data_IF_095308399381
#
_entry.id   IF_095308399381
#
_cell.length_a   1.000
_cell.length_b   1.000
_cell.length_c   1.000
_cell.angle_alpha   90.00
_cell.angle_beta   90.00
_cell.angle_gamma   90.00
#
_symmetry.space_group_name_H-M   'P 1'
#
loop_
_entity.id
_entity.type
_entity.pdbx_description
1 polymer ?
#
# COMPACT_ATOMS: atom_id res chain seq x y z
N UNK A 1 -36.67 17.76 -51.84
CA UNK A 1 -35.29 17.70 -52.34
C UNK A 1 -34.20 17.12 -51.94
N UNK A 2 -34.23 16.19 -52.27
CA UNK A 2 -33.25 15.07 -51.82
C UNK A 2 -31.69 15.78 -51.97
N UNK A 3 -30.85 16.14 -51.29
CA UNK A 3 -29.40 16.42 -51.63
C UNK A 3 -28.41 15.13 -51.07
N UNK A 4 -28.40 14.07 -51.56
CA UNK A 4 -27.13 12.62 -51.51
C UNK A 4 -25.87 13.81 -50.87
N UNK A 5 -25.73 13.27 -49.41
CA UNK A 5 -24.19 13.96 -48.80
C UNK A 5 -23.95 12.11 -48.94
N UNK A 6 -23.23 11.81 -50.12
CA UNK A 6 -22.37 10.37 -49.71
C UNK A 6 -21.30 10.82 -48.87
N UNK A 7 -21.66 9.73 -47.64
CA UNK A 7 -20.29 9.46 -46.73
C UNK A 7 -19.24 9.11 -47.61
N UNK A 8 -17.99 9.84 -47.34
CA UNK A 8 -16.81 8.90 -48.24
C UNK A 8 -16.13 8.00 -46.32
N UNK A 9 -17.14 6.24 -46.81
CA UNK A 9 -16.43 5.91 -46.21
C UNK A 9 -14.62 5.33 -46.36
N UNK A 10 -14.39 5.69 -45.80
CA UNK A 10 -12.99 5.31 -46.24
C UNK A 10 -12.27 4.17 -45.70
N UNK A 11 -12.54 2.92 -46.68
CA UNK A 11 -12.40 1.74 -46.40
C UNK A 11 -10.81 1.70 -46.28
N UNK A 12 -10.94 1.39 -44.65
CA UNK A 12 -9.55 0.62 -44.26
C UNK A 12 -9.09 -0.92 -45.43
N UNK A 13 -8.36 -0.40 -45.80
CA UNK A 13 -7.54 -1.62 -46.65
C UNK A 13 -7.24 -2.12 -45.62
N UNK A 14 -6.90 -3.85 -45.63
CA UNK A 14 -5.98 -4.34 -45.04
C UNK A 14 -4.71 -4.14 -44.85
N UNK A 15 -4.24 -4.09 -43.71
CA UNK A 15 -2.51 -3.47 -43.78
C UNK A 15 -1.98 -4.72 -45.05
N UNK A 16 -1.56 -3.78 -45.99
CA UNK A 16 -0.62 -4.79 -46.37
C UNK A 16 0.55 -4.42 -45.82
N UNK A 17 1.87 -5.59 -45.25
CA UNK A 17 2.49 -6.28 -44.61
C UNK A 17 3.53 -5.03 -45.86
N UNK A 18 4.16 -4.25 -45.48
CA UNK A 18 5.08 -3.30 -45.77
C UNK A 18 6.60 -4.20 -45.60
N UNK A 19 6.81 -5.09 -46.49
CA UNK A 19 7.61 -5.86 -46.47
C UNK A 19 8.68 -4.70 -46.51
N UNK A 20 9.64 -4.51 -45.04
CA UNK A 20 10.86 -3.96 -45.40
C UNK A 20 12.05 -4.07 -46.06
N UNK A 21 12.72 -3.57 -47.11
CA UNK A 21 13.18 -4.41 -48.48
C UNK A 21 14.32 -5.16 -48.44
N UNK A 22 14.93 -5.53 -46.70
CA UNK A 22 15.65 -6.46 -45.65
C UNK A 22 15.55 -7.42 -45.37
N UNK A 23 15.81 -8.52 -46.34
CA UNK A 23 15.17 -9.96 -45.83
C UNK A 23 16.18 -9.99 -44.33
N UNK A 24 15.21 -9.82 -43.40
CA UNK A 24 15.90 -9.51 -41.75
C UNK A 24 15.68 -11.37 -40.94
N UNK A 25 17.19 -11.65 -40.51
CA UNK A 25 16.82 -12.79 -39.33
C UNK A 25 15.69 -13.15 -38.79
N UNK A 26 14.95 -13.70 -38.76
CA UNK A 26 13.79 -14.08 -37.69
C UNK A 26 14.19 -13.33 -36.32
N UNK A 27 15.11 -13.57 -35.24
CA UNK A 27 15.83 -12.65 -34.54
C UNK A 27 16.09 -11.04 -35.10
N UNK A 28 16.18 -10.59 -35.62
CA UNK A 28 16.38 -9.62 -35.94
C UNK A 28 14.76 -8.86 -36.57
N UNK A 29 13.65 -9.42 -36.74
CA UNK A 29 12.63 -9.14 -36.88
C UNK A 29 11.80 -9.25 -35.38
N UNK A 30 12.33 -9.83 -34.79
CA UNK A 30 11.73 -9.90 -33.36
C UNK A 30 12.15 -8.56 -32.52
N UNK A 31 13.81 -8.71 -32.69
CA UNK A 31 13.91 -7.29 -32.12
C UNK A 31 13.63 -6.22 -32.68
N UNK A 32 12.76 -5.66 -34.33
CA UNK A 32 12.75 -4.47 -34.70
C UNK A 32 11.05 -4.77 -33.69
N UNK A 33 10.58 -5.52 -33.95
CA UNK A 33 8.93 -5.30 -33.44
C UNK A 33 9.26 -5.30 -31.85
N UNK A 34 10.31 -5.39 -31.21
CA UNK A 34 10.18 -5.10 -29.86
C UNK A 34 10.42 -3.72 -29.63
N UNK A 35 11.14 -2.98 -30.45
CA UNK A 35 11.70 -1.91 -30.60
C UNK A 35 10.58 -0.83 -31.00
N UNK A 36 9.45 -1.48 -32.14
CA UNK A 36 8.20 -0.73 -32.37
C UNK A 36 7.20 -0.81 -31.35
N UNK A 37 6.90 -2.36 -30.94
CA UNK A 37 5.46 -2.63 -29.99
C UNK A 37 5.88 -2.41 -28.52
N UNK A 38 7.29 -2.23 -28.05
CA UNK A 38 7.28 -2.50 -26.97
C UNK A 38 7.61 -3.66 -25.87
N UNK A 39 8.31 -3.55 -25.03
CA UNK A 39 8.34 -5.08 -23.96
C UNK A 39 6.52 -5.55 -23.99
N UNK A 40 6.21 -7.08 -23.70
CA UNK A 40 5.16 -7.50 -23.99
C UNK A 40 4.36 -6.78 -22.16
N UNK A 41 3.49 -6.45 -22.35
CA UNK A 41 3.26 -5.91 -20.95
C UNK A 41 2.54 -6.11 -19.37
N UNK A 42 3.08 -7.55 -19.60
CA UNK A 42 3.30 -8.65 -18.69
C UNK A 42 4.29 -8.85 -17.96
N UNK A 43 4.72 -7.78 -16.76
CA UNK A 43 5.93 -8.03 -16.22
C UNK A 43 5.13 -8.60 -14.99
N UNK A 44 6.32 -9.90 -15.04
CA UNK A 44 6.03 -11.08 -14.01
C UNK A 44 6.98 -10.34 -12.96
N UNK A 45 5.99 -10.18 -11.44
CA UNK A 45 6.74 -9.85 -10.68
C UNK A 45 7.63 -10.78 -9.95
N UNK A 46 8.28 -12.22 -10.69
CA UNK A 46 9.24 -12.32 -10.69
C UNK A 46 10.62 -12.19 -10.76
N UNK A 47 10.00 -11.52 -12.43
CA UNK A 47 11.76 -10.92 -12.81
C UNK A 47 12.09 -9.48 -12.17
N UNK A 48 11.75 -9.34 -11.15
CA UNK A 48 12.51 -7.71 -10.40
C UNK A 48 13.22 -8.73 -9.62
N UNK A 49 13.04 -9.79 -9.27
CA UNK A 49 13.94 -10.98 -7.96
C UNK A 49 15.39 -11.46 -8.98
N UNK A 50 14.98 -11.20 -9.87
CA UNK A 50 15.83 -12.26 -10.95
C UNK A 50 17.49 -11.82 -11.07
N UNK A 51 17.60 -10.01 -10.42
CA UNK A 51 18.74 -9.18 -10.23
C UNK A 51 19.21 -9.58 -9.12
N UNK A 52 18.79 -10.67 -8.09
CA UNK A 52 19.07 -11.12 -7.09
C UNK A 52 20.20 -12.40 -7.04
N UNK A 53 21.44 -11.83 -6.24
CA UNK A 53 22.54 -12.68 -6.54
C UNK A 53 21.92 -13.78 -5.22
N UNK A 54 22.64 -15.04 -5.32
CA UNK A 54 22.34 -16.31 -4.40
C UNK A 54 22.57 -15.28 -3.04
N UNK A 55 23.67 -14.78 -2.20
CA UNK A 55 24.02 -14.36 -1.32
C UNK A 55 22.68 -13.17 -0.91
N UNK A 56 22.77 -12.55 -1.98
CA UNK A 56 21.55 -11.25 -1.96
C UNK A 56 19.73 -11.88 -0.85
N UNK A 57 20.01 -13.04 -1.60
CA UNK A 57 18.74 -14.20 -1.36
C UNK A 57 18.62 -14.36 -0.11
N UNK A 58 20.14 -14.57 0.39
CA UNK A 58 20.38 -15.64 1.96
C UNK A 58 20.25 -14.59 3.16
N UNK A 59 20.17 -12.98 2.81
CA UNK A 59 20.24 -11.90 3.50
C UNK A 59 18.58 -11.67 3.49
N UNK A 60 17.89 -11.91 2.26
CA UNK A 60 16.43 -11.53 2.28
C UNK A 60 15.99 -12.44 3.51
N UNK A 61 16.19 -14.03 3.37
CA UNK A 61 15.79 -14.93 4.08
C UNK A 61 15.91 -14.85 5.73
N UNK A 62 17.13 -14.47 5.91
CA UNK A 62 17.37 -13.69 7.37
C UNK A 62 16.34 -12.96 7.51
N UNK A 63 16.41 -11.56 6.88
CA UNK A 63 16.23 -10.12 7.31
C UNK A 63 14.49 -10.77 7.22
N UNK A 64 13.65 -11.96 6.84
CA UNK A 64 12.48 -11.99 6.92
C UNK A 64 12.21 -13.65 7.76
N UNK A 65 13.25 -14.09 8.54
CA UNK A 65 12.63 -14.66 9.98
C UNK A 65 12.96 -13.93 10.72
N UNK A 66 14.03 -12.52 10.90
CA UNK A 66 14.16 -11.44 12.15
C UNK A 66 13.07 -10.86 12.19
N UNK A 67 12.08 -10.64 10.95
CA UNK A 67 11.36 -9.55 10.89
C UNK A 67 10.07 -9.88 11.41
N UNK A 68 10.16 -11.52 11.37
CA UNK A 68 8.49 -12.36 11.79
C UNK A 68 8.96 -12.00 13.48
N UNK A 69 10.44 -12.45 14.06
CA UNK A 69 10.34 -12.98 15.32
C UNK A 69 10.25 -11.28 16.05
N UNK A 70 10.96 -10.22 15.28
CA UNK A 70 10.55 -8.49 15.50
C UNK A 70 9.13 -8.24 16.11
N UNK A 71 8.60 -8.76 14.49
CA UNK A 71 7.23 -8.50 14.58
C UNK A 71 6.33 -8.77 15.90
N UNK A 72 6.55 -10.22 15.93
CA UNK A 72 5.83 -11.00 17.57
C UNK A 72 6.20 -10.45 18.53
N UNK A 73 7.45 -10.02 18.84
CA UNK A 73 8.28 -9.33 20.01
C UNK A 73 7.05 -7.96 20.32
N UNK A 74 6.65 -7.27 19.68
CA UNK A 74 5.77 -5.97 19.65
C UNK A 74 4.21 -6.49 20.39
N UNK A 75 3.48 -7.69 20.15
CA UNK A 75 2.09 -8.08 20.96
C UNK A 75 2.95 -8.98 22.56
N UNK A 76 4.24 -9.32 22.28
CA UNK A 76 4.30 -10.23 23.21
C UNK A 76 4.55 -9.20 24.97
N UNK A 77 4.86 -7.67 24.48
CA UNK A 77 5.34 -6.58 25.42
C UNK A 77 4.35 -6.85 25.90
N UNK A 78 3.12 -6.59 25.36
CA UNK A 78 1.96 -6.47 26.08
C UNK A 78 0.87 -7.96 27.08
N UNK A 79 1.78 -8.91 26.71
CA UNK A 79 1.47 -10.30 27.72
C UNK A 79 2.44 -9.66 28.94
N UNK A 80 3.81 -9.30 28.90
CA UNK A 80 4.63 -9.29 30.00
C UNK A 80 3.73 -7.87 31.02
N UNK A 81 3.54 -6.73 29.95
CA UNK A 81 2.46 -5.81 30.80
C UNK A 81 1.00 -6.64 31.43
N UNK A 82 0.36 -7.44 30.94
CA UNK A 82 -0.28 -8.19 31.66
C UNK A 82 -0.03 -8.70 32.80
N UNK A 83 1.09 -9.75 32.50
CA UNK A 83 2.02 -10.40 34.24
C UNK A 83 1.97 -9.35 35.32
N UNK A 84 2.10 -7.81 34.91
CA UNK A 84 2.95 -6.83 35.52
C UNK A 84 1.36 -6.25 36.41
N UNK A 85 0.63 -6.03 35.37
CA UNK A 85 -1.10 -5.70 35.87
C UNK A 85 -1.53 -7.06 37.04
N UNK A 86 -1.23 -8.23 36.65
CA UNK A 86 -1.77 -9.33 37.61
C UNK A 86 -1.27 -9.33 38.74
N UNK A 87 0.39 -9.36 39.11
CA UNK A 87 0.96 -8.92 40.50
C UNK A 87 0.33 -7.97 41.11
N UNK A 88 0.19 -6.84 40.61
CA UNK A 88 -0.55 -5.41 41.66
C UNK A 88 -1.90 -6.19 41.78
N UNK A 89 -2.61 -7.02 40.89
CA UNK A 89 -4.14 -7.19 41.45
C UNK A 89 -4.28 -8.27 42.30
N UNK A 90 -3.08 -9.44 42.21
CA UNK A 90 -2.84 -10.53 43.15
C UNK A 90 -2.51 -9.95 44.56
N UNK A 91 -1.46 -8.48 44.63
CA UNK A 91 -1.40 -7.95 45.97
C UNK A 91 -2.62 -7.17 46.66
N UNK A 92 -3.60 -6.06 45.54
CA UNK A 92 -4.75 -5.76 46.06
C UNK A 92 -5.62 -6.91 46.46
N UNK A 93 -6.07 -8.37 46.18
CA UNK A 93 -6.54 -8.83 46.60
C UNK A 93 -6.07 -9.42 47.47
N UNK A 94 -4.74 -8.86 48.15
CA UNK A 94 -4.36 -9.77 49.66
C UNK A 94 -3.83 -10.94 49.45
N UNK A 95 -3.42 -11.19 48.27
CA UNK A 95 -2.94 -13.15 47.99
C UNK A 95 -1.31 -13.22 48.12
N UNK A 96 -0.76 -12.00 48.26
CA UNK A 96 0.77 -11.63 48.10
C UNK A 96 1.48 -10.60 49.10
N UNK A 97 2.38 -11.20 49.62
CA UNK A 97 3.46 -10.03 50.59
C UNK A 97 4.04 -9.28 49.50
N UNK A 98 4.69 -7.76 50.44
CA UNK A 98 5.20 -6.77 49.55
C UNK A 98 6.61 -7.50 49.23
N UNK A 99 7.26 -8.19 49.85
CA UNK A 99 8.55 -8.56 49.39
C UNK A 99 8.30 -9.55 48.09
N UNK A 100 6.91 -10.28 48.19
CA UNK A 100 6.81 -11.30 47.06
C UNK A 100 6.61 -10.32 45.99
N UNK A 101 5.40 -9.53 45.86
CA UNK A 101 5.57 -8.07 44.71
C UNK A 101 6.93 -7.67 44.04
N UNK A 102 7.82 -7.37 45.00
CA UNK A 102 9.37 -7.09 44.58
C UNK A 102 9.87 -7.52 44.00
N UNK A 103 9.80 -8.78 43.72
CA UNK A 103 10.82 -9.65 43.54
C UNK A 103 9.71 -10.12 42.07
N UNK A 104 8.59 -10.22 42.08
CA UNK A 104 7.73 -10.30 41.21
C UNK A 104 7.73 -9.48 39.93
N UNK A 105 7.62 -7.85 40.06
CA UNK A 105 7.95 -7.34 39.72
C UNK A 105 9.31 -7.09 38.81
N UNK A 106 10.32 -7.14 40.03
CA UNK A 106 11.64 -7.28 39.24
C UNK A 106 11.76 -8.17 37.87
N UNK A 107 11.34 -9.31 38.31
CA UNK A 107 11.39 -10.54 37.04
C UNK A 107 10.74 -9.95 35.98
N UNK A 108 9.80 -9.55 35.99
CA UNK A 108 8.85 -8.85 35.27
C UNK A 108 9.42 -7.66 34.30
N UNK A 109 10.37 -6.80 35.13
CA UNK A 109 11.30 -5.82 34.90
C UNK A 109 12.65 -6.49 33.79
N UNK A 110 12.82 -7.22 34.17
CA UNK A 110 14.11 -8.04 33.26
C UNK A 110 13.34 -8.99 32.12
N UNK A 111 12.06 -8.98 31.99
CA UNK A 111 11.58 -9.82 31.13
C UNK A 111 11.50 -8.91 29.92
N UNK A 112 11.02 -7.30 30.27
CA UNK A 112 11.11 -6.24 29.53
C UNK A 112 12.61 -5.50 28.91
N UNK A 113 13.70 -5.90 29.47
CA UNK A 113 14.74 -5.32 29.33
C UNK A 113 15.23 -6.45 28.17
N UNK A 114 15.46 -7.67 28.19
CA UNK A 114 15.38 -8.93 27.27
C UNK A 114 14.58 -8.86 26.20
N UNK A 115 13.76 -8.37 26.22
CA UNK A 115 12.45 -8.10 24.96
C UNK A 115 12.77 -7.35 24.29
N UNK A 116 13.77 -5.72 25.08
CA UNK A 116 13.48 -4.71 24.17
C UNK A 116 14.80 -5.17 23.38
N UNK A 117 15.99 -5.56 24.29
CA UNK A 117 17.36 -5.98 23.56
C UNK A 117 17.07 -6.80 22.41
N UNK A 118 15.98 -8.03 22.38
CA UNK A 118 16.02 -8.79 21.22
C UNK A 118 15.50 -8.02 19.77
N UNK A 119 14.43 -7.42 20.61
CA UNK A 119 13.39 -6.55 19.66
C UNK A 119 14.56 -5.29 18.96
N UNK A 120 15.20 -4.78 19.53
CA UNK A 120 16.26 -4.03 19.30
C UNK A 120 17.43 -4.81 17.64
N UNK A 121 17.60 -6.09 18.12
CA UNK A 121 18.58 -6.68 16.97
C UNK A 121 17.84 -7.29 16.19
N UNK A 122 16.29 -7.66 16.40
CA UNK A 122 15.78 -8.15 15.23
C UNK A 122 15.44 -7.41 14.45
N UNK A 123 14.82 -6.29 14.46
CA UNK A 123 14.09 -5.06 13.58
C UNK A 123 15.34 -4.36 12.86
N UNK A 124 16.44 -4.29 13.63
CA UNK A 124 17.96 -3.76 13.08
C UNK A 124 18.30 -4.53 11.81
N UNK A 125 17.94 -5.82 12.03
CA UNK A 125 18.76 -6.88 10.84
C UNK A 125 17.66 -7.34 10.00
N UNK A 126 16.37 -6.72 10.12
CA UNK A 126 15.66 -6.89 9.29
C UNK A 126 15.62 -5.50 8.39
N UNK A 127 15.74 -4.36 8.90
CA UNK A 127 15.50 -2.94 8.21
C UNK A 127 17.21 -3.04 7.56
N UNK A 128 18.17 -3.17 8.45
CA UNK A 128 19.21 -3.28 7.59
C UNK A 128 19.75 -4.08 6.26
N UNK A 129 19.29 -5.22 6.53
CA UNK A 129 19.38 -6.39 5.63
C UNK A 129 18.31 -5.98 4.24
N UNK A 130 17.45 -5.50 4.39
CA UNK A 130 16.68 -4.92 3.31
C UNK A 130 16.81 -3.57 2.70
N UNK A 131 17.80 -2.98 3.47
CA UNK A 131 17.76 -1.86 2.83
C UNK A 131 19.54 -2.03 2.12
N UNK A 132 20.44 -2.71 2.78
CA UNK A 132 21.38 -3.28 1.57
C UNK A 132 21.06 -3.93 0.41
N UNK A 133 20.34 -5.07 0.69
CA UNK A 133 19.78 -5.83 -0.17
C UNK A 133 19.23 -4.88 -1.91
N UNK A 134 17.96 -4.04 -1.44
CA UNK A 134 17.59 -3.29 -2.47
C UNK A 134 17.92 -1.76 -2.40
N UNK A 135 19.42 -1.57 -2.33
CA UNK A 135 20.43 -0.63 -2.71
C UNK A 135 21.11 -1.15 -3.52
N UNK A 136 21.37 -2.47 -3.49
CA UNK A 136 22.34 -3.38 -4.63
C UNK A 136 21.31 -3.62 -6.16
N UNK A 137 20.28 -4.32 -5.34
CA UNK A 137 18.96 -4.27 -6.55
C UNK A 137 19.46 -3.13 -7.64
N UNK A 138 18.77 -1.97 -7.17
CA UNK A 138 18.40 -0.79 -7.67
C UNK A 138 19.71 -0.59 -8.71
N UNK A 139 20.64 -0.44 -7.96
CA UNK A 139 22.22 -0.46 -8.41
C UNK A 139 22.06 -1.00 -9.68
N UNK A 140 22.06 -2.91 -9.76
CA UNK A 140 22.19 -3.41 -10.87
C UNK A 140 21.14 -3.18 -11.89
N UNK A 141 19.82 -2.50 -11.25
CA UNK A 141 19.08 -2.19 -12.00
C UNK A 141 19.67 -0.95 -12.86
N UNK A 142 19.93 0.25 -12.37
CA UNK A 142 19.73 1.08 -12.92
C UNK A 142 21.08 1.02 -13.82
N UNK A 143 22.34 0.01 -13.56
CA UNK A 143 23.03 -0.16 -14.57
C UNK A 143 22.70 -0.68 -15.97
N UNK A 144 21.80 -1.31 -15.80
CA UNK A 144 21.10 -2.41 -17.06
C UNK A 144 20.60 -1.50 -17.68
N UNK A 145 19.74 -0.82 -16.95
CA UNK A 145 18.59 0.31 -17.90
C UNK A 145 19.62 1.48 -18.13
N UNK A 146 20.42 2.18 -17.60
CA UNK A 146 21.67 2.78 -18.83
C UNK A 146 22.44 2.37 -19.82
N UNK A 147 22.62 1.08 -19.66
CA UNK A 147 23.55 0.43 -20.40
C UNK A 147 22.29 -0.07 -21.91
N UNK A 148 21.47 -0.07 -21.73
CA UNK A 148 20.40 -1.18 -22.81
C UNK A 148 19.87 0.29 -23.36
N UNK A 149 19.83 1.14 -22.49
CA UNK A 149 19.47 2.56 -23.50
C UNK A 149 20.15 3.31 -24.48
N UNK A 150 21.47 2.75 -23.69
CA UNK A 150 22.54 3.66 -24.55
C UNK A 150 22.91 3.05 -26.04
N UNK A 151 21.83 1.99 -26.46
CA UNK A 151 22.16 0.96 -26.91
C UNK A 151 21.23 1.09 -28.02
N UNK A 152 20.50 1.63 -28.00
CA UNK A 152 18.61 2.02 -28.38
C UNK A 152 18.80 3.06 -29.98
N UNK A 153 18.02 2.65 -30.50
CA UNK A 153 18.28 3.21 -32.16
C UNK A 153 17.72 4.87 -31.90
N UNK A 154 18.30 6.02 -32.81
CA UNK A 154 17.55 7.63 -32.21
C UNK A 154 16.74 7.63 -32.53
N UNK A 155 15.90 6.69 -33.23
CA UNK A 155 14.02 7.02 -33.85
C UNK A 155 13.52 6.20 -32.34
N UNK A 156 13.73 5.75 -31.18
CA UNK A 156 13.40 5.84 -30.37
C UNK A 156 13.17 6.79 -29.19
N UNK A 157 14.27 7.80 -29.51
CA UNK A 157 14.46 9.19 -28.44
C UNK A 157 14.06 10.01 -29.04
N UNK A 158 13.41 10.25 -30.45
CA UNK A 158 12.44 10.40 -30.96
C UNK A 158 10.66 10.50 -30.55
N UNK A 159 10.59 9.29 -29.90
CA UNK A 159 9.49 8.53 -29.42
C UNK A 159 9.52 9.20 -27.66
N UNK A 160 10.32 8.79 -26.94
CA UNK A 160 10.79 9.08 -25.94
C UNK A 160 11.62 10.58 -25.89
N UNK A 161 11.08 11.46 -25.07
CA UNK A 161 11.85 12.71 -25.06
C UNK A 161 12.88 12.49 -24.13
N UNK A 162 14.19 13.25 -24.09
CA UNK A 162 15.49 12.67 -23.11
C UNK A 162 14.69 13.40 -22.16
N UNK A 163 13.86 14.17 -21.90
CA UNK A 163 13.91 14.45 -20.50
C UNK A 163 12.86 13.33 -19.62
N UNK A 164 12.26 12.23 -20.57
CA UNK A 164 11.00 11.65 -19.54
C UNK A 164 12.56 10.13 -19.68
N UNK A 165 12.98 10.04 -19.86
CA UNK A 165 14.23 8.61 -19.66
C UNK A 165 15.27 9.42 -18.32
N UNK A 166 15.65 10.78 -18.19
CA UNK A 166 16.13 10.89 -16.56
C UNK A 166 15.07 10.94 -15.82
N UNK A 167 14.17 10.87 -15.90
CA UNK A 167 12.96 10.94 -14.51
C UNK A 167 12.44 9.52 -14.26
N UNK A 168 12.88 8.74 -15.69
CA UNK A 168 12.20 7.05 -14.98
C UNK A 168 13.94 6.57 -14.64
N UNK A 169 15.20 7.49 -14.78
CA UNK A 169 16.26 6.42 -14.13
C UNK A 169 16.84 6.80 -13.00
N UNK A 170 15.94 7.98 -12.89
CA UNK A 170 16.02 8.51 -11.39
C UNK A 170 14.97 8.14 -10.43
N UNK A 171 13.47 8.42 -10.72
CA UNK A 171 12.14 8.72 -10.11
C UNK A 171 11.36 7.47 -10.15
N UNK A 172 11.41 6.51 -11.23
CA UNK A 172 11.08 5.16 -10.83
C UNK A 172 11.67 4.29 -10.47
N UNK A 173 12.87 4.13 -10.39
CA UNK A 173 14.22 3.62 -9.52
C UNK A 173 14.23 3.55 -8.39
N UNK A 174 14.12 5.29 -8.26
CA UNK A 174 13.33 5.23 -6.33
C UNK A 174 12.62 4.79 -5.82
N UNK A 175 11.38 4.96 -6.70
CA UNK A 175 10.03 4.64 -6.47
C UNK A 175 10.01 2.83 -6.02
N UNK A 176 10.54 2.06 -6.79
CA UNK A 176 11.57 0.90 -6.78
C UNK A 176 12.09 0.12 -6.02
N UNK A 177 12.77 1.71 -4.97
CA UNK A 177 14.04 1.20 -4.01
C UNK A 177 13.03 1.19 -2.97
N UNK A 178 12.32 2.23 -2.43
CA UNK A 178 11.62 2.66 -1.87
C UNK A 178 10.00 1.49 -1.46
N UNK A 179 10.08 1.10 -2.59
CA UNK A 179 8.96 -0.39 -2.37
C UNK A 179 9.77 -1.69 -2.01
N UNK A 180 10.48 -1.72 -2.59
CA UNK A 180 11.31 -3.41 -1.95
C UNK A 180 11.89 -3.03 -0.46
N UNK A 181 12.64 -2.15 0.24
CA UNK A 181 13.32 -1.89 1.05
C UNK A 181 12.30 -1.27 1.89
N UNK A 182 11.96 -0.75 1.91
CA UNK A 182 10.78 0.22 3.24
C UNK A 182 9.65 -0.49 3.37
N UNK A 183 8.94 -0.84 2.21
CA UNK A 183 7.03 -0.84 1.67
C UNK A 183 7.26 -2.34 2.56
N UNK A 184 8.21 -3.37 2.16
CA UNK A 184 7.96 -4.38 2.20
C UNK A 184 8.41 -5.15 3.91
N UNK A 185 9.78 -4.01 3.84
CA UNK A 185 9.91 -4.89 5.43
C UNK A 185 8.81 -4.75 5.99
N UNK A 186 7.93 -3.22 6.23
CA UNK A 186 7.04 -2.78 7.11
C UNK A 186 5.57 -3.46 6.83
N UNK A 187 5.48 -4.31 5.74
CA UNK A 187 4.82 -4.78 5.83
C UNK A 187 4.30 -6.34 6.53
N UNK A 188 6.00 -6.93 6.15
CA UNK A 188 6.18 -8.13 6.40
C UNK A 188 6.27 -7.89 7.86
N UNK A 189 6.66 -6.96 8.92
CA UNK A 189 6.56 -6.99 10.22
C UNK A 189 5.20 -6.67 10.64
N UNK A 190 4.40 -5.84 10.04
CA UNK A 190 3.09 -6.03 10.34
C UNK A 190 1.88 -7.13 10.23
N UNK A 191 2.30 -7.88 9.21
CA UNK A 191 1.89 -9.22 8.97
C UNK A 191 1.84 -9.86 10.29
N UNK A 192 2.93 -10.32 10.29
CA UNK A 192 3.74 -10.87 11.66
C UNK A 192 3.42 -10.33 13.06
N UNK A 193 3.11 -9.00 13.13
CA UNK A 193 2.42 -8.29 14.38
C UNK A 193 1.27 -8.66 14.73
N UNK A 194 0.48 -8.33 13.64
CA UNK A 194 -1.15 -8.95 13.69
C UNK A 194 -1.24 -10.23 13.82
N UNK A 195 -0.82 -11.50 13.44
CA UNK A 195 -0.93 -12.71 13.38
C UNK A 195 -0.73 -12.91 14.70
N UNK A 196 0.57 -12.40 15.70
CA UNK A 196 0.82 -12.65 16.68
C UNK A 196 0.20 -12.43 17.82
N UNK A 197 -0.18 -10.77 17.52
CA UNK A 197 -1.28 -10.22 18.58
C UNK A 197 -2.73 -10.95 18.47
N UNK A 198 -2.50 -11.71 17.23
CA UNK A 198 -3.95 -12.58 17.34
C UNK A 198 -4.50 -14.00 17.82
N UNK A 199 -3.25 -14.36 17.76
CA UNK A 199 -2.62 -16.04 18.49
C UNK A 199 -2.80 -15.62 20.01
N UNK A 200 -2.07 -14.49 20.62
CA UNK A 200 -1.92 -14.25 21.88
C UNK A 200 -2.96 -14.14 22.55
N UNK A 201 -4.79 -12.97 21.52
CA UNK A 201 -5.41 -12.87 22.25
C UNK A 201 -6.36 -14.05 22.31
N UNK A 202 -6.50 -15.11 21.63
CA UNK A 202 -6.57 -16.19 21.48
C UNK A 202 -6.20 -17.66 22.54
N UNK A 203 -5.06 -17.46 22.63
CA UNK A 203 -4.42 -17.88 23.66
C UNK A 203 -4.89 -17.03 25.40
N UNK A 204 -4.79 -16.05 25.30
CA UNK A 204 -5.61 -16.19 26.78
C UNK A 204 -6.93 -16.32 26.61
N UNK A 205 -8.06 -15.87 25.94
CA UNK A 205 -9.38 -15.97 25.87
C UNK A 205 -10.24 -15.80 24.45
N UNK A 206 -10.45 -17.65 24.41
CA UNK A 206 -10.64 -17.81 23.06
C UNK A 206 -12.33 -16.85 22.53
N UNK A 207 -13.25 -16.77 23.90
CA UNK A 207 -14.25 -15.70 23.82
C UNK A 207 -13.98 -14.89 23.45
N UNK A 208 -13.23 -14.07 24.18
CA UNK A 208 -12.97 -12.57 23.94
C UNK A 208 -12.30 -12.65 22.29
N UNK A 209 -10.85 -13.39 22.24
CA UNK A 209 -10.88 -13.12 20.56
C UNK A 209 -11.87 -13.51 19.17
N UNK A 210 -13.39 -14.03 19.69
CA UNK A 210 -14.00 -14.64 18.79
C UNK A 210 -14.93 -13.09 18.79
N UNK A 211 -14.97 -12.69 19.70
CA UNK A 211 -15.76 -10.91 19.76
C UNK A 211 -15.08 -10.02 19.06
N UNK A 212 -13.75 -10.14 19.79
CA UNK A 212 -12.64 -9.14 18.13
C UNK A 212 -12.67 -9.34 17.15
N UNK A 213 -12.52 -10.90 16.52
CA UNK A 213 -12.46 -10.87 15.49
C UNK A 213 -14.05 -10.43 14.75
N UNK A 214 -14.87 -10.31 15.43
CA UNK A 214 -16.30 -9.55 14.77
C UNK A 214 -15.52 -8.13 14.31
N UNK A 215 -15.18 -7.90 14.98
CA UNK A 215 -14.88 -6.14 14.71
C UNK A 215 -13.86 -6.01 14.02
N UNK A 216 -12.70 -6.90 13.43
CA UNK A 216 -11.77 -6.99 12.24
C UNK A 216 -12.45 -7.31 10.87
N UNK A 217 -13.75 -7.85 10.86
CA UNK A 217 -14.00 -8.36 9.90
C UNK A 217 -15.57 -7.18 9.40
N UNK A 218 -15.72 -6.54 10.36
CA UNK A 218 -16.47 -5.58 9.65
C UNK A 218 -15.72 -4.36 9.50
N UNK A 219 -14.52 -4.13 10.45
CA UNK A 219 -13.78 -3.07 9.71
C UNK A 219 -13.28 -3.83 8.04
N UNK A 220 -12.88 -5.09 7.60
CA UNK A 220 -12.55 -5.55 6.34
C UNK A 220 -14.04 -4.70 5.25
N UNK A 221 -15.06 -5.36 5.45
CA UNK A 221 -16.26 -5.31 4.79
C UNK A 221 -16.50 -3.51 4.36
N UNK A 222 -16.21 -2.97 5.44
CA UNK A 222 -16.63 -1.35 5.51
C UNK A 222 -15.94 -0.54 4.58
N UNK A 223 -14.57 -1.18 4.57
CA UNK A 223 -12.91 -0.61 4.47
C UNK A 223 -12.70 -0.94 2.92
N UNK A 224 -12.96 -2.44 2.43
CA UNK A 224 -13.34 -2.76 1.06
C UNK A 224 -14.46 -1.70 0.24
N UNK A 225 -15.67 -2.37 1.13
CA UNK A 225 -17.06 -1.63 0.10
C UNK A 225 -16.91 -0.28 -0.13
N UNK A 226 -16.72 0.53 1.09
CA UNK A 226 -16.21 1.85 0.42
C UNK A 226 -15.32 2.44 0.17
N UNK A 227 -14.33 1.76 -0.13
CA UNK A 227 -12.92 1.25 -0.98
C UNK A 227 -13.50 1.96 -2.39
N UNK A 228 -14.43 0.38 -2.93
CA UNK A 228 -14.73 0.19 -3.90
C UNK A 228 -15.42 1.59 -4.76
N UNK A 229 -16.46 1.69 -3.86
CA UNK A 229 -17.49 2.66 -4.05
C UNK A 229 -16.56 4.23 -4.24
N UNK A 230 -15.23 4.74 -3.32
CA UNK A 230 -14.32 5.70 -3.35
C UNK A 230 -13.45 5.67 -4.39
N UNK A 231 -13.01 4.86 -5.36
CA UNK A 231 -12.03 4.36 -6.90
C UNK A 231 -13.05 4.88 -7.79
N UNK A 232 -14.44 3.81 -8.06
CA UNK A 232 -15.42 3.77 -8.77
C UNK A 232 -15.72 5.41 -9.19
N UNK A 233 -15.90 5.85 -8.01
CA UNK A 233 -16.94 7.37 -8.35
C UNK A 233 -15.43 8.41 -8.44
N UNK A 234 -14.70 8.19 -8.06
CA UNK A 234 -13.07 9.08 -8.32
C UNK A 234 -12.60 8.99 -10.02
N UNK A 235 -12.79 7.68 -10.10
CA UNK A 235 -12.41 7.23 -11.74
C UNK A 235 -13.70 7.94 -12.87
N UNK A 236 -14.25 7.94 -12.32
CA UNK A 236 -15.65 8.72 -13.00
C UNK A 236 -15.41 10.29 -13.32
N UNK A 237 -15.47 10.49 -11.94
CA UNK A 237 -14.75 12.47 -11.66
C UNK A 237 -13.52 12.44 -12.57
N UNK A 238 -12.26 11.75 -12.68
CA UNK A 238 -11.01 11.91 -13.25
C UNK A 238 -11.68 12.27 -14.72
N UNK A 239 -12.20 10.92 -15.27
CA UNK A 239 -12.37 10.99 -16.67
C UNK A 239 -13.58 12.55 -17.22
N UNK A 240 -14.01 12.73 -16.67
CA UNK A 240 -15.02 13.77 -16.81
C UNK A 240 -14.10 15.13 -16.92
N UNK A 241 -13.37 15.30 -15.58
CA UNK A 241 -12.35 16.25 -15.86
C UNK A 241 -11.45 16.47 -16.80
N UNK A 242 -10.85 15.25 -17.41
CA UNK A 242 -10.07 14.81 -18.86
C UNK A 242 -10.72 15.00 -20.12
N UNK A 243 -11.99 14.97 -20.08
CA UNK A 243 -12.76 15.12 -21.24
C UNK A 243 -12.60 16.92 -21.14
N UNK A 244 -13.02 17.64 -20.56
CA UNK A 244 -12.88 19.26 -20.30
C UNK A 244 -11.08 19.45 -20.28
N UNK A 245 -10.67 18.63 -19.58
CA UNK A 245 -8.84 19.18 -19.99
C UNK A 245 -8.45 19.38 -21.74
N UNK A 246 -9.01 18.06 -21.89
CA UNK A 246 -8.82 17.90 -23.41
C UNK A 246 -9.21 19.14 -24.56
N UNK A 247 -10.60 19.63 -24.19
CA UNK A 247 -10.96 21.04 -24.72
C UNK A 247 -10.45 22.21 -24.53
N UNK A 248 -9.85 22.64 -23.12
CA UNK A 248 -9.45 23.48 -23.03
C UNK A 248 -7.84 23.73 -23.78
N UNK A 249 -6.95 22.37 -23.92
CA UNK A 249 -5.93 22.03 -24.46
C UNK A 249 -6.09 22.16 -26.31
N UNK A 250 -6.78 21.84 -26.99
CA UNK A 250 -7.72 22.32 -27.96
C UNK A 250 -7.58 23.48 -28.50
N UNK A 251 -8.49 24.22 -27.60
CA UNK A 251 -9.29 25.42 -27.09
C UNK A 251 -7.59 26.47 -27.78
N UNK A 252 -6.71 25.89 -26.79
CA UNK A 252 -5.84 27.03 -26.72
C UNK A 252 -4.57 26.27 -27.60
N UNK A 253 -4.34 25.46 -27.99
CA UNK A 253 -3.43 24.92 -29.47
C UNK A 253 -4.29 25.97 -30.54
N UNK A 254 -5.28 25.84 -30.38
CA UNK A 254 -6.03 26.23 -31.47
C UNK A 254 -6.22 28.00 -31.43
N UNK A 255 -5.93 28.08 -30.79
CA UNK A 255 -6.58 29.91 -30.40
C UNK A 255 -6.35 31.01 -31.36
N UNK A 256 -6.17 30.47 -32.20
CA UNK A 256 -5.85 31.69 -33.37
C UNK A 256 -7.69 31.21 -33.83
N UNK A 257 -7.90 30.44 -34.25
CA UNK A 257 -9.11 30.13 -34.79
C UNK A 257 -9.87 30.41 -33.88
N UNK A 258 -10.24 30.10 -32.75
CA UNK A 258 -10.66 30.59 -31.30
C UNK A 258 -11.35 32.26 -31.36
N UNK A 259 -10.20 32.63 -31.12
CA UNK A 259 -10.32 34.18 -31.34
C UNK A 259 -11.13 35.06 -32.79
N UNK A 260 -10.26 34.18 -33.98
CA UNK A 260 -10.94 34.63 -35.68
C UNK A 260 -12.62 34.41 -36.11
N UNK A 261 -13.00 33.53 -34.62
CA UNK A 261 -14.32 33.17 -35.03
C UNK A 261 -14.84 33.76 -33.36
N UNK A 262 -13.86 33.92 -32.43
CA UNK A 262 -15.10 35.23 -31.81
C UNK A 262 -15.96 33.90 -30.56
N UNK A 263 -15.45 32.98 -31.15
CA UNK A 263 -16.21 31.88 -29.60
C UNK A 263 -15.93 31.30 -28.47
N UNK A 264 -15.14 32.44 -27.66
CA UNK A 264 -14.55 32.03 -26.88
C UNK A 264 -15.63 31.42 -25.72
N UNK A 265 -16.57 32.28 -25.40
CA UNK A 265 -17.60 31.87 -24.36
C UNK A 265 -18.23 30.88 -25.03
N UNK A 266 -18.79 30.27 -26.10
CA UNK A 266 -19.47 29.26 -26.24
C UNK A 266 -18.60 28.08 -25.84
N UNK A 267 -17.15 27.85 -25.73
CA UNK A 267 -16.06 27.00 -25.53
C UNK A 267 -15.82 27.08 -24.15
N UNK A 268 -16.32 28.23 -23.48
CA UNK A 268 -15.67 28.57 -21.82
C UNK A 268 -16.96 28.07 -21.32
N UNK A 269 -18.19 27.78 -21.83
CA UNK A 269 -19.47 27.23 -21.36
C UNK A 269 -19.70 25.58 -21.48
N UNK A 270 -18.90 25.50 -22.34
CA UNK A 270 -18.47 23.84 -22.68
C UNK A 270 -18.04 23.28 -21.84
N UNK A 271 -16.75 23.93 -21.33
CA UNK A 271 -15.46 23.61 -20.61
C UNK A 271 -16.72 23.24 -18.84
N UNK A 272 -17.47 24.32 -18.52
CA UNK A 272 -18.27 24.50 -17.62
C UNK A 272 -18.90 23.48 -17.58
N UNK A 273 -19.64 22.93 -18.15
CA UNK A 273 -20.52 21.72 -18.82
C UNK A 273 -19.52 20.34 -17.93
N UNK A 274 -18.58 20.33 -18.76
CA UNK A 274 -17.93 19.11 -18.17
C UNK A 274 -17.08 19.36 -16.78
N UNK A 275 -16.72 20.13 -16.10
CA UNK A 275 -16.64 20.62 -14.91
C UNK A 275 -17.80 20.44 -14.08
N UNK A 276 -18.92 20.91 -13.84
CA UNK A 276 -20.18 20.59 -13.60
C UNK A 276 -20.63 18.88 -13.30
N UNK A 277 -20.23 18.76 -14.86
CA UNK A 277 -20.99 16.58 -15.01
C UNK A 277 -19.50 15.93 -13.70
N UNK A 278 -18.25 16.42 -13.74
CA UNK A 278 -17.50 15.91 -12.84
C UNK A 278 -17.42 16.51 -11.38
N UNK A 279 -17.64 17.09 -10.75
CA UNK A 279 -18.34 17.78 -9.40
C UNK A 279 -18.72 16.95 -8.72
N UNK A 280 -20.04 16.56 -9.13
CA UNK A 280 -21.20 15.52 -8.74
C UNK A 280 -20.30 14.41 -8.06
N UNK A 281 -19.53 13.33 -9.14
CA UNK A 281 -19.31 11.96 -9.03
C UNK A 281 -17.99 12.61 -7.92
N UNK A 282 -17.25 13.51 -7.86
CA UNK A 282 -16.12 14.29 -6.98
C UNK A 282 -16.43 14.15 -5.70
N UNK A 283 -17.16 14.70 -5.56
CA UNK A 283 -18.19 15.14 -4.33
C UNK A 283 -18.05 13.70 -3.57
N UNK A 284 -19.16 12.77 -4.27
CA UNK A 284 -19.60 11.78 -3.83
C UNK A 284 -18.32 10.70 -3.53
N UNK A 285 -16.97 11.17 -3.85
CA UNK A 285 -15.72 10.09 -3.97
C UNK A 285 -15.36 10.72 -2.90
N UNK A 286 -15.18 12.39 -2.46
CA UNK A 286 -14.57 12.21 -1.58
C UNK A 286 -15.62 12.43 0.04
N UNK A 287 -16.82 12.38 -0.12
CA UNK A 287 -17.17 12.13 0.97
C UNK A 287 -17.20 11.03 1.71
N UNK A 288 -17.25 9.62 0.34
CA UNK A 288 -16.66 8.14 0.93
C UNK A 288 -15.53 7.68 1.22
N UNK A 289 -14.56 8.71 0.48
CA UNK A 289 -13.13 8.64 1.63
C UNK A 289 -12.87 8.89 2.89
N UNK A 290 -14.03 10.77 3.45
CA UNK A 290 -13.78 10.81 4.55
C UNK A 290 -14.12 10.18 5.89
N UNK A 291 -16.14 9.45 4.94
CA UNK A 291 -16.41 8.49 6.10
C UNK A 291 -15.91 7.01 6.28
N UNK A 292 -14.70 6.80 5.27
CA UNK A 292 -13.79 5.64 5.42
C UNK A 292 -13.15 6.04 6.07
N UNK A 293 -12.58 6.71 5.97
CA UNK A 293 -11.11 7.54 7.18
C UNK A 293 -11.50 7.73 8.56
N UNK A 294 -12.96 8.50 8.62
CA UNK A 294 -13.67 8.73 9.94
C UNK A 294 -13.53 7.11 10.39
N UNK A 295 -14.46 6.53 9.65
CA UNK A 295 -14.93 4.84 10.47
C UNK A 295 -13.53 4.12 10.92
N UNK A 296 -12.54 3.91 9.92
CA UNK A 296 -11.39 3.11 10.03
C UNK A 296 -10.69 4.15 11.54
N UNK A 297 -10.68 5.51 11.38
CA UNK A 297 -10.19 6.03 13.02
C UNK A 297 -11.16 5.97 14.35
N UNK A 298 -12.55 5.93 14.30
CA UNK A 298 -13.28 5.61 14.80
C UNK A 298 -13.51 4.39 15.53
N UNK A 299 -13.56 3.39 15.09
CA UNK A 299 -14.11 1.64 15.03
C UNK A 299 -13.06 0.84 16.08
N UNK A 300 -11.75 2.00 16.30
CA UNK A 300 -10.98 1.21 17.40
C UNK A 300 -11.29 1.45 18.92
N UNK A 301 -11.79 2.67 18.68
CA UNK A 301 -12.25 2.91 20.24
C UNK A 301 -13.68 2.36 20.55
N UNK A 302 -14.59 2.15 19.66
CA UNK A 302 -15.27 1.39 19.88
C UNK A 302 -15.41 -0.16 20.12
N UNK A 303 -14.24 -0.72 19.52
CA UNK A 303 -13.62 -2.45 19.80
C UNK A 303 -12.57 -1.99 21.61
N UNK A 304 -12.43 -1.10 21.88
CA UNK A 304 -11.78 -0.87 23.05
C UNK A 304 -12.83 -0.86 24.10
N UNK A 305 -13.80 0.09 23.99
CA UNK A 305 -15.22 0.33 25.02
C UNK A 305 -16.12 -1.78 24.61
N UNK A 306 -15.96 -1.80 23.82
CA UNK A 306 -16.95 -3.38 23.98
C UNK A 306 -15.68 -4.34 24.58
N UNK A 307 -14.21 -4.23 24.56
CA UNK A 307 -13.33 -5.48 25.10
C UNK A 307 -13.23 -4.90 26.57
N UNK A 308 -13.16 -4.07 26.88
CA UNK A 308 -13.25 -3.44 28.44
C UNK A 308 -14.59 -3.93 29.16
N UNK A 309 -15.78 -4.15 28.58
CA UNK A 309 -16.92 -4.05 29.58
C UNK A 309 -17.16 -5.64 29.74
N UNK A 310 -17.13 -5.96 27.87
CA UNK A 310 -17.05 -7.72 28.16
C UNK A 310 -16.13 -8.34 28.79
N UNK A 311 -14.44 -7.95 29.25
CA UNK A 311 -13.67 -8.03 30.07
C UNK A 311 -13.65 -8.01 31.45
N UNK A 312 -14.43 -6.94 31.86
CA UNK A 312 -14.87 -6.53 33.22
C UNK A 312 -16.00 -7.67 33.41
N UNK A 313 -16.85 -8.02 32.65
CA UNK A 313 -18.04 -8.94 32.80
C UNK A 313 -17.28 -11.00 33.21
N UNK A 314 -16.25 -11.10 32.32
CA UNK A 314 -15.79 -11.94 32.33
C UNK A 314 -14.65 -12.25 33.79
N UNK A 315 -14.14 -11.16 34.29
CA UNK A 315 -13.24 -10.63 35.64
C UNK A 315 -14.17 -10.49 36.52
N UNK A 316 -15.35 -10.28 36.84
CA UNK A 316 -16.39 -10.68 37.31
C UNK A 316 -17.57 -11.89 37.72
N UNK A 317 -17.29 -13.13 36.15
CA UNK A 317 -17.61 -14.44 36.59
C UNK A 317 -16.63 -14.79 36.85
N UNK A 318 -15.05 -14.79 37.48
CA UNK A 318 -13.94 -15.57 37.82
C UNK A 318 -13.44 -15.99 36.38
N UNK A 319 -13.99 -15.71 35.14
CA UNK A 319 -13.28 -16.25 33.95
C UNK A 319 -12.07 -16.32 33.70
N UNK A 320 -11.28 -14.94 33.96
CA UNK A 320 -10.59 -14.25 33.17
C UNK A 320 -10.00 -13.72 34.11
N UNK A 321 -8.39 -13.71 34.21
CA UNK A 321 -7.85 -12.91 35.40
C UNK A 321 -7.37 -11.38 34.89
N UNK A 322 -7.43 -10.27 35.50
CA UNK A 322 -7.33 -8.90 35.62
C UNK A 322 -6.17 -9.00 34.03
N UNK A 323 -4.95 -9.59 34.66
CA UNK A 323 -3.99 -9.43 33.79
C UNK A 323 -4.13 -9.99 32.60
N UNK A 324 -4.96 -10.76 31.97
CA UNK A 324 -5.25 -11.70 30.69
C UNK A 324 -6.11 -10.31 30.28
N UNK A 325 -7.26 -9.47 30.95
CA UNK A 325 -7.93 -8.90 30.14
C UNK A 325 -7.02 -7.51 29.62
N UNK A 326 -5.95 -7.00 30.53
CA UNK A 326 -5.02 -5.96 29.47
C UNK A 326 -4.66 -6.38 28.41
N UNK A 327 -4.02 -7.59 28.86
CA UNK A 327 -3.06 -8.28 27.58
C UNK A 327 -4.14 -8.05 26.18
N UNK A 328 -5.12 -8.64 26.65
CA UNK A 328 -6.01 -8.80 25.55
C UNK A 328 -6.37 -7.17 24.88
N UNK A 329 -6.34 -6.64 25.32
CA UNK A 329 -6.39 -5.18 25.18
C UNK A 329 -5.86 -4.18 24.25
N UNK A 330 -4.34 -4.59 25.09
CA UNK A 330 -3.38 -3.59 24.90
C UNK A 330 -2.80 -4.36 23.19
N UNK A 331 -3.04 -5.88 23.46
CA UNK A 331 -2.50 -6.66 22.21
C UNK A 331 -3.89 -6.26 21.02
N UNK A 332 -5.09 -5.88 21.04
CA UNK A 332 -5.98 -5.56 20.52
C UNK A 332 -5.44 -3.82 19.90
N UNK A 333 -4.55 -2.96 20.73
CA UNK A 333 -3.78 -1.80 20.15
C UNK A 333 -2.63 -1.60 18.95
N UNK A 334 -2.57 -3.15 19.63
CA UNK A 334 -0.93 -3.22 18.42
C UNK A 334 -1.49 -4.12 16.98
N UNK A 335 -2.65 -4.64 17.28
CA UNK A 335 -3.41 -5.09 15.83
C UNK A 335 -4.07 -3.48 14.96
N UNK A 336 -4.39 -2.86 15.84
CA UNK A 336 -5.93 -1.65 15.12
C UNK A 336 -4.21 -0.72 14.66
N UNK A 337 -3.31 0.00 15.25
CA UNK A 337 -2.34 0.57 14.87
C UNK A 337 -2.24 0.06 13.80
N UNK A 338 -1.62 -1.63 13.22
CA UNK A 338 -1.51 -1.77 11.99
C UNK A 338 -2.30 -1.28 10.54
N UNK A 339 -3.82 -1.83 11.12
CA UNK A 339 -4.39 -1.24 10.02
C UNK A 339 -4.78 -0.16 9.65
N UNK A 340 -4.62 0.74 10.56
CA UNK A 340 -4.62 2.04 9.81
C UNK A 340 -3.20 2.36 9.58
N UNK A 341 -2.24 2.05 9.75
CA UNK A 341 -1.19 1.95 8.93
C UNK A 341 -0.92 1.82 7.48
N UNK A 342 -1.92 0.77 7.03
CA UNK A 342 -1.98 0.10 5.65
C UNK A 342 -2.74 1.39 5.19
N UNK A 343 -4.00 2.07 5.60
CA UNK A 343 -5.06 2.81 5.61
C UNK A 343 -4.53 3.44 4.57
N UNK A 344 -3.62 4.35 5.09
CA UNK A 344 -3.08 5.90 4.80
C UNK A 344 -1.98 6.03 3.68
N UNK A 345 -1.25 4.69 3.61
CA UNK A 345 -0.19 4.10 2.81
C UNK A 345 -0.79 4.07 1.03
N UNK A 346 -2.29 3.54 1.10
CA UNK A 346 -2.77 3.01 -0.20
C UNK A 346 -3.42 4.04 -1.24
N UNK A 347 -2.77 5.57 -1.19
CA UNK A 347 -3.62 7.11 -1.64
C UNK A 347 -2.15 7.51 -2.03
N UNK A 348 -1.33 6.09 -3.10
CA UNK A 348 -0.55 7.34 -4.02
C UNK A 348 -1.37 8.24 -5.02
N UNK A 349 -2.66 7.94 -5.45
CA UNK A 349 -3.12 8.08 -6.50
C UNK A 349 -4.27 9.73 -6.53
N UNK A 350 -3.92 10.37 -5.37
CA UNK A 350 -4.57 11.58 -5.04
C UNK A 350 -4.12 12.92 -4.93
N UNK A 351 -2.79 13.06 -5.72
CA UNK A 351 -2.27 14.33 -6.11
C UNK A 351 -1.97 14.21 -7.51
N UNK A 352 -3.09 14.89 -8.07
CA UNK A 352 -2.86 14.67 -9.54
C UNK A 352 -3.53 15.91 -9.74
#
# INVERSE_FOLDING_TARGET
>A
MEGNNGVYEEQAEPDQEKKSPVNLSESEKEVVDLQLNGLPTGLDAQSLWSYTTTWDKAIIVLSVAAAILGGAANPLLTVVYGLAVGSFADRSNGVTSIPELSAAVAKVCLYWVYLGIAMFFFIYITTVGFYYVGERVVMRLRYDYLWTILRQNIAFFDTLGAGDVTTRITSDMNLIQEGITRKVSMGLIAVATFCSAYTITYIQYWKLGLIMTSTVVVMLLTGTAGGILAVRNSKSSITLYNSGSNLAEESIGSIRHVTAFGIQNALADKYLGFLRQGERPGIKARLAISFIISFMNGLPFLSYGLCFWQSGRYIISGHMSPGAAVTATMAIVCYWRLLNRKGCTKSPVFYG
#
